data_IF_330191803795
#
_entry.id   IF_330191803795
#
_cell.length_a   1.000
_cell.length_b   1.000
_cell.length_c   1.000
_cell.angle_alpha   90.00
_cell.angle_beta   90.00
_cell.angle_gamma   90.00
#
_symmetry.space_group_name_H-M   'P 1'
#
loop_
_entity.id
_entity.type
_entity.pdbx_description
1 polymer ?
#
# COMPACT_ATOMS: atom_id res chain seq x y z
N UNK A 1 2.84 8.98 24.48
CA UNK A 1 3.39 10.10 23.30
C UNK A 1 4.36 9.70 22.77
N UNK A 2 4.50 10.48 21.50
CA UNK A 2 5.78 10.92 20.96
C UNK A 2 6.87 11.89 21.58
N UNK A 3 8.10 10.94 22.17
CA UNK A 3 8.67 11.92 22.68
C UNK A 3 9.76 12.41 21.55
N UNK A 4 9.21 13.34 21.11
CA UNK A 4 10.28 14.18 19.58
C UNK A 4 10.49 15.58 20.63
N UNK A 5 11.72 15.82 21.19
CA UNK A 5 12.65 17.02 21.22
C UNK A 5 12.62 17.74 20.23
N UNK A 6 11.79 18.50 19.81
CA UNK A 6 11.73 19.17 18.87
C UNK A 6 12.14 20.63 19.00
N UNK A 7 12.04 20.72 20.56
CA UNK A 7 12.02 22.10 21.03
C UNK A 7 13.34 22.39 21.50
N UNK A 8 14.31 21.43 21.83
CA UNK A 8 15.97 22.04 21.96
C UNK A 8 16.51 22.30 20.84
N UNK A 9 16.39 22.62 19.67
CA UNK A 9 16.74 23.19 18.45
C UNK A 9 16.87 24.63 18.27
N UNK A 10 15.55 25.12 19.29
CA UNK A 10 15.62 26.54 18.87
C UNK A 10 16.01 26.97 19.84
N UNK A 11 17.37 28.25 19.79
CA UNK A 11 18.12 28.62 20.48
C UNK A 11 17.50 29.89 20.88
N UNK A 12 16.34 30.95 20.15
CA UNK A 12 16.63 32.46 19.62
C UNK A 12 15.37 32.72 20.91
N UNK A 13 15.15 33.38 21.88
CA UNK A 13 14.28 34.32 22.38
C UNK A 13 12.91 34.19 21.86
N UNK A 14 11.71 33.02 22.35
CA UNK A 14 11.10 33.13 21.56
C UNK A 14 10.15 33.85 22.25
N UNK A 15 8.79 34.24 21.11
CA UNK A 15 8.29 35.32 20.89
C UNK A 15 6.92 34.70 21.45
N UNK A 16 5.66 35.30 22.36
CA UNK A 16 4.93 34.67 23.04
C UNK A 16 3.56 33.98 21.67
N UNK A 17 3.83 34.60 20.29
CA UNK A 17 3.70 34.03 19.17
C UNK A 17 4.10 32.74 18.56
N UNK A 18 5.51 32.73 19.03
CA UNK A 18 6.11 31.38 18.65
C UNK A 18 5.49 29.93 19.62
N UNK A 19 5.28 30.85 21.08
CA UNK A 19 4.88 30.05 21.88
C UNK A 19 3.88 28.63 21.61
N UNK A 20 2.78 30.07 21.21
CA UNK A 20 1.38 29.69 21.23
C UNK A 20 1.49 28.73 19.61
N UNK A 21 1.83 29.17 18.71
CA UNK A 21 2.19 28.11 17.15
C UNK A 21 2.60 26.90 17.55
N UNK A 22 4.26 26.66 18.78
CA UNK A 22 4.53 25.48 18.94
C UNK A 22 3.86 24.46 19.48
N UNK A 23 2.71 25.29 20.43
CA UNK A 23 1.77 24.79 21.41
C UNK A 23 1.37 23.54 20.27
N UNK A 24 0.52 24.16 18.99
CA UNK A 24 -0.17 24.04 18.30
C UNK A 24 -0.16 23.13 17.29
N UNK A 25 1.23 23.37 17.07
CA UNK A 25 1.78 22.13 16.20
C UNK A 25 1.81 20.89 17.12
N UNK A 26 2.31 20.99 18.77
CA UNK A 26 2.51 20.06 19.29
C UNK A 26 1.67 19.27 19.14
N UNK A 27 0.64 19.44 19.57
CA UNK A 27 -0.98 19.07 19.78
C UNK A 27 -1.35 18.54 18.65
N UNK A 28 -0.94 18.62 17.41
CA UNK A 28 -1.25 18.14 16.00
C UNK A 28 -0.44 17.09 15.82
N UNK A 29 1.31 17.34 16.28
CA UNK A 29 1.95 15.81 15.83
C UNK A 29 1.23 14.95 16.98
N UNK A 30 0.68 15.34 18.85
CA UNK A 30 0.27 14.65 19.41
C UNK A 30 -1.12 13.47 18.94
N UNK A 31 -2.20 14.36 17.92
CA UNK A 31 -3.50 14.23 17.65
C UNK A 31 -3.27 12.66 16.97
N UNK A 32 -4.04 11.81 17.40
CA UNK A 32 -4.38 10.85 17.42
C UNK A 32 -4.92 10.48 15.99
N UNK A 33 -5.30 11.30 15.55
CA UNK A 33 -5.89 11.59 13.68
C UNK A 33 -4.64 11.46 12.93
N UNK A 34 -3.77 12.03 13.68
CA UNK A 34 -2.59 11.84 12.50
C UNK A 34 -1.68 10.67 13.18
N UNK A 35 -1.98 9.44 12.03
CA UNK A 35 -1.55 8.48 12.58
C UNK A 35 -0.01 7.93 12.14
N UNK A 36 0.63 9.26 11.30
CA UNK A 36 1.95 8.28 10.42
C UNK A 36 2.68 8.73 11.01
N UNK A 37 3.34 9.55 12.28
CA UNK A 37 4.02 9.69 12.89
C UNK A 37 4.54 8.49 13.62
N UNK A 38 3.80 7.26 14.04
CA UNK A 38 4.05 6.71 14.80
C UNK A 38 4.40 5.28 14.14
N UNK A 39 4.31 5.69 12.93
CA UNK A 39 4.30 4.21 11.96
C UNK A 39 5.71 3.93 12.06
N UNK A 40 6.93 4.21 12.00
CA UNK A 40 8.37 3.21 12.75
C UNK A 40 7.81 2.58 13.86
N UNK A 41 7.31 3.04 14.98
CA UNK A 41 6.93 1.98 16.11
C UNK A 41 5.88 1.11 16.22
N UNK A 42 4.90 0.89 14.41
CA UNK A 42 4.06 0.02 14.47
C UNK A 42 4.39 -1.25 13.96
N UNK A 43 4.93 -2.16 14.98
CA UNK A 43 5.68 -3.69 14.34
C UNK A 43 4.57 -4.27 14.39
N UNK A 44 2.82 -4.37 13.94
CA UNK A 44 1.79 -5.50 14.02
C UNK A 44 1.52 -5.19 12.21
N UNK A 45 1.99 -4.28 11.82
CA UNK A 45 1.59 -3.56 10.28
C UNK A 45 2.46 -4.85 9.45
N UNK A 46 3.87 -4.61 10.13
CA UNK A 46 5.10 -5.01 9.48
C UNK A 46 4.91 -6.67 9.75
N UNK A 47 4.31 -7.61 10.81
CA UNK A 47 4.63 -8.51 11.09
C UNK A 47 3.69 -9.61 10.68
N UNK A 48 1.99 -8.80 10.15
CA UNK A 48 0.89 -9.31 9.42
C UNK A 48 1.73 -9.07 7.70
N UNK A 49 1.91 -8.06 7.59
CA UNK A 49 2.80 -8.21 6.05
C UNK A 49 3.65 -9.12 5.70
N UNK A 50 4.26 -9.59 7.21
CA UNK A 50 5.23 -10.91 7.00
C UNK A 50 4.94 -12.06 6.23
N UNK A 51 3.36 -12.27 7.22
CA UNK A 51 3.13 -13.61 6.78
C UNK A 51 2.67 -13.86 5.56
N UNK A 52 1.91 -12.48 4.91
CA UNK A 52 1.94 -12.60 3.61
C UNK A 52 2.89 -12.98 2.60
N UNK A 53 3.71 -11.82 2.73
CA UNK A 53 5.02 -12.50 2.33
C UNK A 53 5.42 -13.95 1.81
N UNK A 54 5.60 -14.29 3.25
CA UNK A 54 6.68 -15.57 3.74
C UNK A 54 5.71 -16.70 2.82
N UNK A 55 3.78 -16.61 2.46
CA UNK A 55 3.09 -17.36 1.71
C UNK A 55 3.26 -17.27 0.31
N UNK A 56 3.88 -16.17 -0.42
CA UNK A 56 3.83 -15.53 -1.49
C UNK A 56 5.03 -15.24 -2.33
N UNK A 57 6.16 -15.68 -1.18
CA UNK A 57 7.72 -15.01 -1.51
C UNK A 57 8.13 -16.13 -2.98
N UNK A 58 7.85 -17.27 -2.95
CA UNK A 58 7.83 -18.12 -4.67
C UNK A 58 7.11 -17.56 -5.86
N UNK A 59 6.50 -16.66 -5.96
CA UNK A 59 6.12 -16.05 -6.76
C UNK A 59 6.97 -14.96 -7.82
N UNK A 60 7.24 -15.32 -8.76
CA UNK A 60 8.02 -14.38 -9.73
C UNK A 60 7.76 -13.23 -10.28
N UNK A 61 6.71 -12.41 -10.17
CA UNK A 61 5.95 -11.57 -10.77
C UNK A 61 5.29 -10.76 -9.62
N UNK A 62 5.46 -9.53 -9.14
CA UNK A 62 4.39 -8.92 -8.34
C UNK A 62 3.98 -7.86 -9.26
N UNK A 63 2.79 -7.63 -9.10
CA UNK A 63 1.90 -6.98 -9.78
C UNK A 63 1.63 -5.67 -8.51
N UNK A 64 2.03 -4.73 -9.11
CA UNK A 64 1.13 -3.76 -7.73
C UNK A 64 0.22 -3.21 -8.29
N UNK A 65 -0.63 -2.85 -7.66
CA UNK A 65 -1.94 -2.16 -8.65
C UNK A 65 -2.50 -0.76 -7.18
N UNK A 66 -2.57 0.35 -7.85
CA UNK A 66 -2.54 1.43 -7.11
C UNK A 66 -2.13 2.80 -7.35
N UNK A 67 -2.73 3.82 -7.10
CA UNK A 67 -2.69 5.18 -7.51
C UNK A 67 -1.94 6.21 -6.66
N UNK A 68 -1.33 7.17 -7.21
CA UNK A 68 -0.87 8.52 -5.77
C UNK A 68 0.15 7.98 -4.90
N UNK A 69 -0.62 7.89 -3.43
CA UNK A 69 -0.14 7.58 -1.82
C UNK A 69 -0.38 5.63 -2.35
N UNK A 70 -0.98 4.91 -3.26
CA UNK A 70 -0.85 3.54 -3.12
C UNK A 70 0.13 2.68 -3.78
N UNK A 71 0.79 3.78 -4.39
CA UNK A 71 1.97 3.21 -5.44
C UNK A 71 3.16 4.29 -5.60
N UNK A 72 3.17 5.39 -5.49
CA UNK A 72 4.76 5.99 -5.41
C UNK A 72 5.67 5.86 -4.32
N UNK A 73 5.17 5.55 -3.35
CA UNK A 73 5.86 4.87 -2.26
C UNK A 73 6.63 3.84 -2.19
N UNK A 74 6.44 2.92 -2.89
CA UNK A 74 6.47 1.28 -3.11
C UNK A 74 7.20 1.42 -4.07
N UNK A 75 7.02 2.03 -5.66
CA UNK A 75 7.85 2.13 -6.64
C UNK A 75 8.90 3.20 -5.93
N UNK A 76 8.96 4.08 -5.42
CA UNK A 76 10.25 4.69 -5.00
C UNK A 76 10.95 3.72 -3.88
N UNK A 77 10.79 3.44 -3.34
CA UNK A 77 11.47 1.94 -2.44
C UNK A 77 11.82 1.11 -3.54
N UNK A 78 11.26 0.45 -4.44
CA UNK A 78 12.24 -0.22 -5.29
C UNK A 78 13.24 0.55 -5.96
N UNK A 79 13.04 1.77 -6.36
CA UNK A 79 14.00 2.37 -7.13
C UNK A 79 15.25 2.78 -6.52
N UNK A 80 15.30 2.94 -5.09
CA UNK A 80 16.06 3.57 -4.23
C UNK A 80 16.61 2.09 -3.51
N UNK A 81 16.04 1.21 -3.32
CA UNK A 81 17.04 -0.15 -2.35
C UNK A 81 17.04 -1.19 -3.53
N UNK A 82 16.29 -0.99 -4.83
CA UNK A 82 16.44 -2.26 -5.46
C UNK A 82 15.27 -3.20 -5.25
N UNK A 83 15.36 -4.25 -6.11
CA UNK A 83 14.36 -5.37 -6.14
C UNK A 83 15.17 -6.60 -5.50
N UNK A 84 14.65 -7.61 -4.49
CA UNK A 84 14.65 -8.84 -4.46
C UNK A 84 15.08 -9.57 -5.80
N UNK A 85 16.10 -10.03 -5.81
CA UNK A 85 16.62 -11.14 -6.89
C UNK A 85 15.62 -12.28 -7.53
N UNK A 86 15.34 -12.19 -8.60
CA UNK A 86 14.33 -12.99 -9.09
C UNK A 86 13.01 -12.96 -9.40
N UNK A 87 12.63 -11.45 -8.73
CA UNK A 87 11.36 -10.96 -8.86
C UNK A 87 11.51 -10.30 -9.81
N UNK A 88 10.38 -10.04 -10.40
CA UNK A 88 9.68 -8.78 -11.46
C UNK A 88 8.78 -8.51 -10.67
N UNK A 89 9.38 -6.30 -11.05
CA UNK A 89 8.11 -6.06 -10.03
C UNK A 89 7.27 -5.34 -11.04
N UNK A 90 5.84 -5.09 -11.11
CA UNK A 90 5.59 -4.47 -11.87
C UNK A 90 3.97 -3.40 -11.20
N UNK A 91 4.44 -2.29 -12.05
CA UNK A 91 3.00 -1.27 -11.51
C UNK A 91 2.14 -1.02 -12.37
N UNK A 92 1.15 -0.97 -12.20
CA UNK A 92 -0.13 -0.72 -12.44
C UNK A 92 -0.91 0.73 -11.73
N UNK A 93 -0.55 2.11 -12.49
CA UNK A 93 -0.72 3.26 -11.65
C UNK A 93 -1.05 4.16 -12.82
N UNK A 94 -1.66 3.81 -13.60
CA UNK A 94 -1.74 4.60 -14.75
C UNK A 94 -3.41 3.57 -15.54
N UNK A 95 -4.33 4.52 -16.34
CA UNK A 95 -5.09 3.75 -17.10
C UNK A 95 -5.03 3.71 -18.99
N UNK A 96 -3.72 4.18 -19.28
CA UNK A 96 -3.00 4.19 -20.50
C UNK A 96 -2.97 2.69 -21.13
N UNK A 97 -3.92 2.71 -21.90
CA UNK A 97 -4.12 1.03 -22.29
C UNK A 97 -2.63 0.81 -22.81
N UNK A 98 -1.89 1.45 -23.79
CA UNK A 98 -0.90 1.23 -23.62
C UNK A 98 0.31 0.93 -22.70
N UNK A 99 0.69 1.61 -21.97
CA UNK A 99 1.21 1.64 -20.99
C UNK A 99 0.71 -0.37 -20.08
N UNK A 100 -0.03 -0.62 -20.12
CA UNK A 100 -0.95 -1.42 -19.07
C UNK A 100 -0.41 -2.59 -19.81
N UNK A 101 -0.40 -2.53 -21.45
CA UNK A 101 -0.19 -4.04 -22.18
C UNK A 101 1.21 -4.06 -22.09
N UNK A 102 2.16 -2.88 -22.23
CA UNK A 102 3.51 -3.32 -21.99
C UNK A 102 4.15 -3.58 -20.79
N UNK A 103 3.01 -3.08 -19.75
CA UNK A 103 3.62 -3.80 -18.42
C UNK A 103 3.40 -5.49 -17.98
N UNK A 104 2.10 -5.53 -18.82
CA UNK A 104 1.77 -6.88 -18.83
C UNK A 104 2.02 -7.76 -19.66
N UNK A 105 2.51 -7.38 -20.94
CA UNK A 105 3.65 -8.28 -22.07
C UNK A 105 4.66 -8.96 -21.44
N UNK A 106 5.42 -8.02 -20.14
CA UNK A 106 6.33 -8.59 -19.16
C UNK A 106 6.58 -9.78 -18.02
N UNK A 107 4.92 -10.15 -17.58
CA UNK A 107 4.54 -10.82 -16.94
C UNK A 107 3.83 -12.13 -17.14
N UNK A 108 4.26 -13.47 -16.75
CA UNK A 108 3.41 -14.81 -16.50
C UNK A 108 2.23 -14.60 -15.24
N UNK A 109 1.31 -14.62 -15.94
CA UNK A 109 -0.06 -13.91 -14.83
C UNK A 109 -0.24 -15.32 -13.74
N UNK A 110 -0.02 -16.51 -14.08
CA UNK A 110 0.28 -17.30 -13.54
C UNK A 110 1.14 -17.78 -12.54
N UNK A 111 2.12 -16.84 -12.57
CA UNK A 111 3.48 -16.53 -11.88
C UNK A 111 3.47 -15.70 -10.81
N UNK A 112 2.35 -14.84 -11.01
CA UNK A 112 2.09 -13.53 -10.59
C UNK A 112 1.34 -13.92 -9.01
N UNK A 113 1.44 -13.08 -8.21
CA UNK A 113 1.07 -12.04 -6.63
C UNK A 113 0.89 -10.63 -7.74
N UNK A 114 -0.91 -10.54 -7.22
CA UNK A 114 -1.44 -9.46 -8.07
C UNK A 114 -1.44 -8.46 -6.48
N UNK A 115 -1.25 -7.22 -6.02
CA UNK A 115 -1.55 -6.67 -5.26
C UNK A 115 -2.32 -5.82 -5.44
N UNK A 116 -3.73 -5.61 -4.66
CA UNK A 116 -4.50 -4.38 -4.94
C UNK A 116 -4.73 -3.58 -3.45
N UNK A 117 -3.56 -2.16 -4.35
CA UNK A 117 -3.99 -1.26 -3.23
C UNK A 117 -5.05 -0.11 -3.29
N UNK A 118 -6.28 -0.12 -2.12
CA UNK A 118 -7.16 0.97 -2.41
C UNK A 118 -7.41 1.61 -0.96
N UNK A 119 -7.43 2.06 -0.31
CA UNK A 119 -7.93 3.00 0.53
C UNK A 119 -9.37 2.63 0.52
N UNK A 120 -10.25 3.25 0.00
CA UNK A 120 -11.66 3.85 -0.20
C UNK A 120 -11.85 2.14 -0.94
N UNK A 121 -10.70 1.70 -1.30
CA UNK A 121 -11.55 0.31 -2.31
C UNK A 121 -12.38 0.54 -3.49
N UNK A 122 -12.63 1.97 -4.28
CA UNK A 122 -13.46 2.02 -5.12
C UNK A 122 -12.68 3.59 -5.69
N UNK A 123 -11.49 3.20 -5.78
CA UNK A 123 -10.71 4.24 -7.12
C UNK A 123 -10.68 3.94 -8.17
N UNK A 124 -10.96 4.52 -8.73
CA UNK A 124 -11.85 3.96 -10.53
C UNK A 124 -10.72 3.33 -11.10
N UNK A 125 -9.54 3.97 -11.46
CA UNK A 125 -8.13 3.67 -11.66
C UNK A 125 -7.54 1.92 -11.63
N UNK A 126 -7.97 1.82 -10.33
CA UNK A 126 -7.10 0.58 -9.72
C UNK A 126 -8.23 -0.97 -9.77
N UNK A 127 -9.95 -0.48 -10.02
CA UNK A 127 -11.32 -1.00 -10.29
C UNK A 127 -10.49 -1.57 -11.59
N UNK A 128 -10.49 -0.57 -12.36
CA UNK A 128 -10.48 -1.12 -14.17
C UNK A 128 -9.44 -2.22 -14.31
N UNK A 129 -8.10 -1.08 -13.61
CA UNK A 129 -6.65 -2.13 -13.56
C UNK A 129 -7.14 -4.08 -13.34
N UNK A 130 -7.82 -3.82 -11.83
CA UNK A 130 -8.18 -5.10 -11.38
C UNK A 130 -8.61 -5.90 -12.27
N UNK A 131 -10.05 -5.37 -12.83
CA UNK A 131 -11.06 -5.88 -13.80
C UNK A 131 -10.02 -6.47 -14.95
N UNK A 132 -8.81 -6.39 -15.26
CA UNK A 132 -8.46 -6.30 -16.32
C UNK A 132 -7.60 -7.47 -16.22
N UNK A 133 -6.49 -7.76 -14.86
CA UNK A 133 -6.45 -8.79 -14.78
C UNK A 133 -7.24 -9.89 -14.46
N UNK A 134 -8.33 -9.88 -13.76
CA UNK A 134 -9.17 -10.79 -13.63
C UNK A 134 -9.30 -11.68 -15.58
N UNK A 135 -9.79 -10.31 -16.17
CA UNK A 135 -10.25 -10.88 -17.14
C UNK A 135 -8.53 -11.86 -17.62
N UNK A 136 -7.53 -11.85 -17.60
CA UNK A 136 -6.22 -11.91 -18.27
C UNK A 136 -5.74 -13.38 -17.34
N UNK A 137 -6.32 -13.80 -15.91
CA UNK A 137 -6.53 -14.55 -15.09
C UNK A 137 -7.18 -15.81 -15.74
N UNK A 138 -8.23 -15.01 -16.07
CA UNK A 138 -9.68 -16.02 -17.05
C UNK A 138 -9.31 -16.70 -18.33
N UNK A 139 -8.89 -15.63 -19.01
CA UNK A 139 -8.05 -16.62 -20.30
C UNK A 139 -6.90 -17.30 -19.87
N UNK A 140 -6.08 -16.95 -18.81
CA UNK A 140 -5.20 -17.97 -18.87
C UNK A 140 -5.81 -19.53 -18.41
N UNK A 141 -7.11 -19.10 -18.05
CA UNK A 141 -7.60 -21.00 -17.27
C UNK A 141 -8.03 -20.58 -15.81
N UNK A 142 -7.43 -19.75 -15.07
CA UNK A 142 -7.73 -19.42 -13.80
C UNK A 142 -9.24 -19.21 -13.38
N UNK A 143 -9.42 -19.96 -12.28
CA UNK A 143 -11.24 -19.61 -11.77
C UNK A 143 -11.15 -18.90 -10.83
N UNK A 144 -12.39 -18.23 -10.24
CA UNK A 144 -12.53 -17.71 -9.23
C UNK A 144 -12.26 -17.97 -7.97
N UNK A 145 -12.44 -19.27 -7.77
CA UNK A 145 -12.36 -20.07 -6.56
C UNK A 145 -10.75 -20.40 -6.02
N UNK A 146 -9.97 -19.70 -7.08
CA UNK A 146 -8.77 -19.53 -7.06
C UNK A 146 -7.78 -18.68 -6.82
N UNK A 147 -8.59 -17.22 -6.79
CA UNK A 147 -8.35 -16.38 -6.92
C UNK A 147 -7.16 -15.71 -5.71
N UNK A 148 -7.98 -16.70 -4.59
CA UNK A 148 -7.09 -16.47 -3.43
C UNK A 148 -5.25 -16.81 -3.37
N UNK A 149 -5.00 -17.50 -4.25
CA UNK A 149 -4.14 -18.04 -4.71
C UNK A 149 -2.82 -16.55 -5.40
N UNK A 150 -3.52 -15.57 -5.88
CA UNK A 150 -2.97 -14.75 -7.31
C UNK A 150 -3.15 -13.39 -6.28
N UNK A 151 -4.37 -12.83 -5.51
CA UNK A 151 -4.62 -12.25 -5.61
C UNK A 151 -4.59 -12.08 -3.72
N UNK A 152 -3.80 -10.60 -3.18
CA UNK A 152 -4.05 -9.59 -2.23
C UNK A 152 -4.68 -7.93 -2.01
N UNK A 153 -5.43 -7.87 -1.09
CA UNK A 153 -5.94 -6.60 -0.79
C UNK A 153 -5.60 -5.76 0.02
N UNK A 154 -5.11 -4.63 0.35
CA UNK A 154 -4.62 -3.75 0.83
C UNK A 154 -5.58 -2.54 0.98
N UNK A 155 -6.71 -2.25 2.08
CA UNK A 155 -7.07 -1.26 1.65
C UNK A 155 -7.67 -0.96 3.67
N UNK A 156 -8.43 -0.31 3.70
CA UNK A 156 -9.25 0.14 5.02
C UNK A 156 -10.19 -1.23 5.71
N UNK A 157 -9.63 -1.11 6.99
CA UNK A 157 -9.70 -2.31 7.95
C UNK A 157 -11.12 -2.82 7.64
N UNK A 158 -12.28 -1.67 7.89
CA UNK A 158 -13.31 -1.79 8.23
C UNK A 158 -14.32 -2.03 6.91
N UNK A 159 -14.20 -0.85 6.05
CA UNK A 159 -14.68 -0.03 4.91
C UNK A 159 -14.37 -0.18 4.03
N UNK A 160 -14.98 -0.04 2.96
CA UNK A 160 -15.05 -0.07 1.24
C UNK A 160 -15.10 -1.45 0.38
N UNK A 161 -15.38 -1.64 -0.55
CA UNK A 161 -15.87 -2.35 -1.82
C UNK A 161 -14.58 -3.84 -1.72
N UNK A 162 -13.63 -3.65 -1.74
CA UNK A 162 -12.64 -4.35 -1.79
C UNK A 162 -12.18 -5.42 -0.56
N UNK A 163 -13.08 -4.91 0.70
CA UNK A 163 -13.43 -5.93 1.79
C UNK A 163 -14.38 -6.76 1.39
N UNK A 164 -15.42 -6.08 0.54
CA UNK A 164 -16.69 -7.39 0.53
C UNK A 164 -16.22 -8.52 -0.42
N UNK A 165 -15.60 -7.92 -1.52
CA UNK A 165 -15.27 -8.59 -2.71
C UNK A 165 -13.70 -9.47 -2.05
N UNK A 166 -12.94 -9.52 -1.13
CA UNK A 166 -11.80 -10.06 -0.40
C UNK A 166 -12.95 -11.25 -0.05
N UNK A 167 -14.11 -11.25 0.83
CA UNK A 167 -14.77 -11.79 1.78
C UNK A 167 -15.11 -12.98 0.72
N UNK A 168 -15.93 -12.35 -0.56
CA UNK A 168 -16.38 -13.10 -2.07
C UNK A 168 -15.49 -14.11 -2.23
N UNK A 169 -14.44 -13.76 -2.46
CA UNK A 169 -13.13 -14.67 -3.56
C UNK A 169 -12.18 -15.17 -2.32
N UNK A 170 -12.38 -15.07 -1.09
CA UNK A 170 -11.45 -15.66 -0.24
C UNK A 170 -10.13 -15.37 -0.62
N UNK A 171 -9.99 -14.17 -0.33
CA UNK A 171 -8.43 -13.28 -0.64
C UNK A 171 -8.09 -12.47 0.49
N UNK A 172 -6.87 -12.62 1.15
CA UNK A 172 -6.62 -12.35 2.31
C UNK A 172 -6.38 -10.81 2.16
N UNK A 173 -6.49 -10.43 3.15
CA UNK A 173 -6.22 -8.68 3.28
C UNK A 173 -4.98 -8.15 4.29
N UNK A 174 -4.49 -7.08 3.74
CA UNK A 174 -3.76 -6.25 4.51
C UNK A 174 -4.39 -4.88 4.94
N UNK A 175 -4.08 -3.89 5.82
CA UNK A 175 -4.91 -2.55 6.62
C UNK A 175 -4.03 -1.64 6.36
N UNK A 176 -4.76 -0.57 5.23
CA UNK A 176 -4.39 0.69 5.44
C UNK A 176 -5.27 1.68 6.86
N UNK A 177 -4.15 1.60 8.10
CA UNK A 177 -5.09 2.45 8.60
C UNK A 177 -6.02 3.97 8.52
N UNK A 178 -7.06 3.55 8.97
CA UNK A 178 -7.91 4.67 8.90
C UNK A 178 -7.81 6.38 9.32
N UNK A 179 -6.34 6.69 10.00
CA UNK A 179 -5.81 7.75 10.66
C UNK A 179 -4.85 8.07 9.67
N UNK A 180 -4.21 7.31 8.81
CA UNK A 180 -2.91 7.20 7.55
C UNK A 180 -3.42 7.81 6.26
N UNK A 181 -3.08 9.07 5.95
CA UNK A 181 -3.76 9.44 4.29
C UNK A 181 -2.61 8.80 3.72
N UNK A 182 -3.04 8.37 2.10
CA UNK A 182 -2.64 7.56 1.58
C UNK A 182 -0.89 8.11 1.18
N UNK A 183 -0.86 9.73 0.81
CA UNK A 183 0.54 9.89 0.40
C UNK A 183 1.61 9.67 1.90
N UNK A 184 0.90 9.60 3.25
CA UNK A 184 2.29 9.01 3.95
C UNK A 184 2.10 7.49 4.63
N UNK A 185 1.24 6.21 3.67
CA UNK A 185 0.91 5.34 4.48
C UNK A 185 2.43 4.35 3.54
N UNK A 186 3.54 4.87 3.51
CA UNK A 186 4.65 3.84 2.60
C UNK A 186 4.83 3.42 3.70
N UNK A 187 5.08 3.89 5.21
CA UNK A 187 5.49 2.82 6.16
C UNK A 187 4.52 2.02 6.79
N UNK A 188 3.68 1.58 5.55
CA UNK A 188 1.99 0.63 6.39
C UNK A 188 2.26 -0.64 5.24
N UNK A 189 1.57 -1.54 5.45
CA UNK A 189 1.41 -3.07 3.97
C UNK A 189 1.45 -1.91 2.80
N UNK A 190 0.94 -1.04 3.07
CA UNK A 190 0.97 -0.37 0.99
C UNK A 190 2.49 -0.41 0.88
N UNK A 191 3.35 -0.17 1.81
CA UNK A 191 5.03 -0.25 0.85
C UNK A 191 5.80 -1.39 1.84
N UNK A 192 5.41 -2.58 2.55
CA UNK A 192 6.16 -3.44 3.22
C UNK A 192 5.80 -4.36 2.58
N UNK A 193 4.88 -4.91 1.96
CA UNK A 193 4.86 -5.76 0.96
C UNK A 193 5.63 -5.82 -0.47
#
# INVERSE_FOLDING_TARGET
MLNWNIRSHFEAKLTPDFEQTFKSYTETLNSPEIGFFRLPQNKELLSETKVIYEKFKHKKYFIHVGIGGSALGPDMFLKALGSSKGVEFVFLNNIDPDDLKRQLDKVKIKEALIYIVSKSGTTAETVAAMSILVNELTKAGVKEDQYKDYFVFCTDPVKGDLRKIAASWNVQTLSVPANIGGRFSVLTPVGFL
#
